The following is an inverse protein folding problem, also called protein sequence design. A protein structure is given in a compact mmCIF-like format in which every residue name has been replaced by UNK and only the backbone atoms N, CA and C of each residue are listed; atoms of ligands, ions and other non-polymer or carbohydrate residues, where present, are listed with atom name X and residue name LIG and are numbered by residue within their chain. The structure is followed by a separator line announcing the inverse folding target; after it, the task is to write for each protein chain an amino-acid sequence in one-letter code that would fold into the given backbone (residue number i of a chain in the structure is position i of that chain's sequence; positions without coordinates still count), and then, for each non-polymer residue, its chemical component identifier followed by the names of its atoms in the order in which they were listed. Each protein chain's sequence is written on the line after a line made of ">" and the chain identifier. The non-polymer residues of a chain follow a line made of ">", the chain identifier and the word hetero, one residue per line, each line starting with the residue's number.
data_IF_141103370331
#
_entry.id   IF_141103370331
#
_cell.length_a   1.000
_cell.length_b   1.000
_cell.length_c   1.000
_cell.angle_alpha   90.00
_cell.angle_beta   90.00
_cell.angle_gamma   90.00
#
_symmetry.space_group_name_H-M   'P 1'
#
loop_
_entity.id
_entity.type
_entity.pdbx_description
1 polymer ?
#
# COMPACT_ATOMS: atom_id res chain seq x y z
N UNK A 1 3.87 4.68 29.37
CA UNK A 1 3.43 4.43 28.45
C UNK A 1 3.83 4.45 26.69
N UNK A 2 4.27 3.44 26.17
CA UNK A 2 4.99 3.37 24.69
C UNK A 2 4.21 2.34 24.11
N UNK A 3 3.31 2.96 23.32
CA UNK A 3 2.58 2.00 22.63
C UNK A 3 3.09 1.72 21.15
N UNK A 4 3.53 0.78 20.80
CA UNK A 4 4.18 0.20 19.53
C UNK A 4 3.35 -0.93 18.91
N UNK A 5 2.06 -1.38 18.85
CA UNK A 5 1.77 -1.94 18.20
C UNK A 5 0.17 -1.40 18.40
N UNK A 6 -0.88 -2.13 17.85
CA UNK A 6 -2.44 -1.89 17.65
C UNK A 6 -3.09 -2.70 17.03
N UNK A 7 -3.56 -3.63 17.21
CA UNK A 7 -4.15 -4.56 15.99
C UNK A 7 -6.05 -4.48 16.55
N UNK A 8 -6.79 -4.02 15.79
CA UNK A 8 -7.99 -4.17 15.46
C UNK A 8 -8.68 -4.93 14.42
N UNK A 9 -7.95 -6.50 14.12
CA UNK A 9 -8.63 -7.10 12.96
C UNK A 9 -9.78 -7.75 13.39
N UNK A 10 -10.86 -7.87 12.69
CA UNK A 10 -12.20 -8.45 12.39
C UNK A 10 -13.19 -7.56 13.34
N UNK A 11 -13.07 -6.74 13.40
CA UNK A 11 -14.24 -5.84 13.32
C UNK A 11 -15.28 -5.27 12.71
N UNK A 12 -16.45 -4.09 13.02
CA UNK A 12 -17.31 -3.38 12.28
C UNK A 12 -16.61 -1.96 11.79
N UNK A 13 -15.62 -1.84 11.85
CA UNK A 13 -15.09 -0.16 11.92
C UNK A 13 -14.89 0.38 10.27
N UNK A 14 -15.96 1.16 10.23
CA UNK A 14 -16.50 1.42 9.14
C UNK A 14 -15.62 2.76 8.99
N UNK A 15 -15.57 3.79 9.99
CA UNK A 15 -14.69 5.28 9.91
C UNK A 15 -13.65 5.33 11.07
N UNK A 16 -12.68 5.81 10.82
CA UNK A 16 -11.84 6.51 11.96
C UNK A 16 -11.19 7.93 11.28
N UNK A 17 -11.48 8.55 13.06
CA UNK A 17 -10.93 10.12 12.33
C UNK A 17 -9.57 10.04 12.16
N UNK A 18 -9.78 11.16 11.68
CA UNK A 18 -7.84 11.51 10.82
C UNK A 18 -6.55 11.81 11.95
N UNK A 19 -7.59 12.48 13.30
CA UNK A 19 -6.70 12.65 14.48
C UNK A 19 -6.78 11.19 15.11
N UNK A 20 -7.05 10.01 15.09
CA UNK A 20 -7.25 8.47 16.02
C UNK A 20 -6.20 8.82 16.39
N UNK A 21 -4.79 8.41 15.72
CA UNK A 21 -3.51 7.87 16.58
C UNK A 21 -2.31 9.13 16.20
N UNK A 22 -2.89 10.37 16.28
CA UNK A 22 -1.93 11.37 16.27
C UNK A 22 -0.66 11.38 17.14
N UNK A 23 -1.35 10.97 18.41
CA UNK A 23 -0.55 11.55 19.63
C UNK A 23 0.66 9.74 19.59
N UNK A 24 0.11 8.84 18.48
CA UNK A 24 0.64 7.52 19.15
C UNK A 24 2.44 7.55 18.08
N UNK A 25 3.03 8.59 18.37
CA UNK A 25 4.39 8.75 18.36
C UNK A 25 5.25 7.83 18.07
N UNK A 26 4.92 6.54 18.70
CA UNK A 26 5.96 5.59 18.62
C UNK A 26 5.68 4.12 18.14
N UNK A 27 3.57 4.47 17.43
CA UNK A 27 3.20 3.33 17.09
C UNK A 27 4.17 3.06 15.59
N UNK A 28 4.55 1.99 15.53
CA UNK A 28 5.02 1.26 14.47
C UNK A 28 4.38 0.19 13.70
N UNK A 29 3.28 -0.46 14.31
CA UNK A 29 2.61 -1.58 13.64
C UNK A 29 1.11 -0.93 14.39
N UNK A 30 0.42 -0.98 12.91
CA UNK A 30 -1.34 -0.89 12.74
C UNK A 30 -1.39 -1.71 11.97
N UNK A 31 -2.45 -2.74 12.22
CA UNK A 31 -3.73 -3.76 11.42
C UNK A 31 -4.98 -3.41 12.23
N UNK A 32 -5.52 -3.07 10.81
CA UNK A 32 -6.88 -2.73 10.41
C UNK A 32 -7.98 -3.46 9.61
N UNK A 33 -7.04 -4.90 9.22
CA UNK A 33 -7.69 -6.36 8.85
C UNK A 33 -9.21 -6.41 9.10
N UNK A 34 -9.56 -6.80 8.08
CA UNK A 34 -11.21 -7.45 8.02
C UNK A 34 -12.14 -6.30 8.85
N UNK A 35 -12.29 -5.07 8.39
CA UNK A 35 -13.13 -4.21 8.35
C UNK A 35 -14.22 -3.54 7.29
N UNK A 36 -14.69 -2.22 7.77
CA UNK A 36 -15.47 -1.93 6.74
C UNK A 36 -15.13 -0.38 6.49
N UNK A 37 -13.77 -0.33 6.30
CA UNK A 37 -13.42 0.99 6.42
C UNK A 37 -13.15 1.34 4.75
N UNK A 38 -13.80 2.62 4.51
CA UNK A 38 -14.06 3.69 3.13
C UNK A 38 -12.81 4.30 2.92
N UNK A 39 -12.45 4.89 3.77
CA UNK A 39 -11.32 5.99 3.40
C UNK A 39 -10.33 5.72 5.13
N UNK A 40 -8.96 6.18 4.43
CA UNK A 40 -7.92 5.88 5.31
C UNK A 40 -8.32 6.79 6.61
N UNK A 41 -7.28 6.97 8.30
CA UNK A 41 -7.20 7.84 8.91
C UNK A 41 -5.54 8.60 8.05
N UNK A 42 -5.24 9.35 9.03
CA UNK A 42 -4.16 10.13 8.86
C UNK A 42 -2.94 8.63 9.39
N UNK A 43 -1.96 8.53 8.99
CA UNK A 43 -1.48 7.08 9.74
C UNK A 43 -0.13 8.24 10.38
N UNK A 44 0.21 7.38 11.47
CA UNK A 44 1.60 7.51 12.33
C UNK A 44 2.74 7.29 11.51
N UNK A 45 3.75 9.00 11.54
CA UNK A 45 5.10 8.41 10.54
C UNK A 45 6.10 7.72 11.29
N UNK A 46 6.17 6.70 12.35
CA UNK A 46 7.15 5.80 12.48
C UNK A 46 6.36 4.27 11.90
N UNK A 47 5.56 4.14 11.56
CA UNK A 47 5.02 3.14 10.88
C UNK A 47 5.91 2.13 10.21
N UNK A 48 6.05 0.87 10.79
CA UNK A 48 7.18 0.14 9.98
C UNK A 48 5.80 -1.19 8.89
N UNK A 49 5.12 -1.47 9.66
CA UNK A 49 3.94 -2.25 8.98
C UNK A 49 2.66 -1.25 8.84
N UNK A 50 1.97 -1.68 8.25
CA UNK A 50 0.73 -1.12 7.87
C UNK A 50 -0.33 -2.39 7.07
N UNK A 51 -1.43 -2.62 7.48
CA UNK A 51 -2.35 -3.36 7.37
C UNK A 51 -3.70 -2.93 6.99
N UNK A 52 -4.41 -2.85 6.29
CA UNK A 52 -5.94 -2.68 5.85
C UNK A 52 -6.37 -3.92 4.49
N UNK A 53 -6.31 -4.99 5.04
CA UNK A 53 -6.23 -5.76 4.19
C UNK A 53 -8.06 -5.91 4.18
N UNK A 54 -9.03 -6.38 3.18
CA UNK A 54 -10.12 -7.44 3.76
C UNK A 54 -11.27 -5.95 3.70
N UNK A 55 -10.72 -4.92 3.64
CA UNK A 55 -11.82 -3.62 3.77
C UNK A 55 -12.55 -3.43 2.31
N UNK A 56 -13.03 -1.96 2.57
CA UNK A 56 -13.87 -1.35 1.42
C UNK A 56 -13.31 -0.10 0.86
N UNK A 57 -11.70 -0.19 0.88
CA UNK A 57 -11.07 0.87 0.67
C UNK A 57 -11.02 1.08 -1.19
N UNK A 58 -11.19 2.37 -0.91
CA UNK A 58 -12.17 2.89 -2.72
C UNK A 58 -10.52 4.15 -2.72
N UNK A 59 -9.50 4.16 -4.42
CA UNK A 59 -9.18 5.16 -4.16
C UNK A 59 -9.83 6.27 -3.78
N UNK A 60 -10.33 7.12 -3.44
CA UNK A 60 -11.49 8.17 -3.19
C UNK A 60 -10.97 8.29 -1.82
N UNK A 61 -10.57 6.85 -1.20
CA UNK A 61 -10.84 6.97 0.22
C UNK A 61 -9.39 6.99 0.69
N UNK A 62 -8.26 6.91 -0.10
CA UNK A 62 -6.66 6.60 0.17
C UNK A 62 -6.25 7.97 -0.91
N UNK A 63 -5.92 8.98 0.76
CA UNK A 63 -5.40 10.26 -0.23
C UNK A 63 -4.27 9.78 -1.24
N UNK A 64 -3.52 10.13 -2.28
CA UNK A 64 -2.60 9.93 -2.91
C UNK A 64 -1.26 9.69 -2.97
N UNK A 65 -1.14 10.65 -1.64
CA UNK A 65 0.07 10.86 -0.73
C UNK A 65 0.15 10.11 0.90
N UNK A 66 -0.88 9.82 0.75
CA UNK A 66 -1.31 9.16 2.47
C UNK A 66 0.42 8.13 2.65
N UNK A 67 0.99 7.76 2.13
CA UNK A 67 2.13 6.87 2.67
C UNK A 67 3.71 7.75 2.58
N UNK A 68 3.24 9.14 1.56
CA UNK A 68 4.55 9.59 1.22
C UNK A 68 5.81 10.14 2.69
N UNK A 69 4.76 10.25 3.45
CA UNK A 69 5.85 10.71 4.63
C UNK A 69 6.33 9.30 5.50
N UNK A 70 5.62 8.07 4.68
CA UNK A 70 6.17 6.81 5.92
C UNK A 70 7.41 6.00 5.64
N UNK A 71 8.71 7.12 5.67
CA UNK A 71 9.78 6.78 5.44
C UNK A 71 10.45 5.47 5.87
N UNK A 72 9.40 4.96 7.07
CA UNK A 72 10.08 3.63 7.66
C UNK A 72 8.86 2.75 7.75
N UNK A 73 8.08 2.79 6.60
CA UNK A 73 7.18 1.42 6.18
C UNK A 73 8.19 0.83 5.04
N UNK A 74 7.79 -0.61 5.90
CA UNK A 74 8.53 -1.66 4.71
C UNK A 74 7.47 -2.57 4.41
N UNK A 75 6.32 -2.27 5.65
CA UNK A 75 5.25 -3.94 5.01
C UNK A 75 4.05 -3.04 4.42
N UNK A 76 3.21 -3.27 3.59
CA UNK A 76 2.03 -2.45 3.04
C UNK A 76 1.55 -3.59 2.63
N UNK A 77 -0.26 -3.68 3.34
CA UNK A 77 -1.05 -4.39 2.96
C UNK A 77 -2.24 -3.74 2.78
N UNK A 78 -2.88 -4.43 1.42
CA UNK A 78 -4.02 -3.58 0.95
C UNK A 78 -4.83 -4.32 0.14
N UNK A 79 -4.49 -5.73 0.04
CA UNK A 79 -5.34 -6.85 -0.44
C UNK A 79 -6.79 -7.18 0.09
N UNK A 80 -7.93 -7.29 -1.28
CA UNK A 80 -9.19 -7.32 -1.11
C UNK A 80 -10.06 -6.06 -0.43
N UNK A 81 -9.66 -5.04 -1.51
CA UNK A 81 -10.04 -3.92 -1.31
C UNK A 81 -10.97 -3.70 -2.79
N UNK A 82 -11.19 -2.39 -2.83
CA UNK A 82 -11.86 -1.36 -4.45
C UNK A 82 -11.09 -0.44 -4.49
N UNK A 83 -9.72 -0.49 -4.49
CA UNK A 83 -8.76 0.56 -5.02
C UNK A 83 -8.90 0.23 -6.62
N UNK A 84 -8.77 0.98 -7.39
CA UNK A 84 -8.75 1.50 -8.91
C UNK A 84 -7.31 1.45 -9.43
N UNK A 85 -6.38 2.21 -8.70
CA UNK A 85 -5.07 2.52 -8.67
C UNK A 85 -4.09 2.30 -7.80
N UNK A 86 -2.76 2.22 -7.62
CA UNK A 86 -2.16 2.11 -6.80
C UNK A 86 -2.24 3.76 -6.39
N UNK A 87 -1.65 3.68 -5.20
CA UNK A 87 -0.91 5.04 -4.13
C UNK A 87 0.09 5.13 -4.35
N UNK A 88 0.43 6.53 -3.80
CA UNK A 88 2.06 6.47 -4.44
C UNK A 88 2.95 5.63 -3.20
N UNK A 89 3.33 4.96 -3.49
CA UNK A 89 4.50 4.25 -2.35
C UNK A 89 6.02 4.50 -2.19
N UNK A 90 5.86 4.81 -1.03
CA UNK A 90 7.54 5.05 -0.25
C UNK A 90 8.58 4.48 -0.64
N UNK A 91 10.09 4.87 -0.58
CA UNK A 91 11.07 3.97 -0.76
C UNK A 91 11.38 2.99 -0.19
N UNK A 92 10.77 2.84 1.02
CA UNK A 92 11.04 2.09 2.27
C UNK A 92 10.80 0.70 2.19
N UNK A 93 9.68 0.62 1.09
CA UNK A 93 8.89 -0.64 1.28
C UNK A 93 9.32 -1.64 0.79
N UNK A 94 9.19 -2.57 1.25
CA UNK A 94 9.76 -4.36 0.94
C UNK A 94 8.90 -4.96 0.20
N UNK A 95 7.62 -4.84 0.60
CA UNK A 95 6.97 -5.74 0.72
C UNK A 95 5.45 -5.01 0.26
N UNK A 96 4.66 -4.86 -1.01
CA UNK A 96 3.77 -4.28 -1.38
C UNK A 96 2.49 -5.53 -1.91
N UNK A 97 1.34 -5.73 -0.67
CA UNK A 97 0.02 -6.53 -1.50
C UNK A 97 -1.11 -5.65 -2.21
N UNK A 98 -1.53 -5.64 -3.05
CA UNK A 98 -2.52 -4.87 -3.52
C UNK A 98 -3.38 -5.79 -4.09
N UNK A 99 -2.90 -7.14 -4.17
CA UNK A 99 -3.78 -7.99 -4.86
C UNK A 99 -5.12 -7.99 -4.70
N UNK A 100 -6.13 -8.63 -5.38
CA UNK A 100 -7.43 -9.01 -5.21
C UNK A 100 -8.24 -7.33 -5.14
N UNK A 101 -7.87 -6.41 -6.26
CA UNK A 101 -8.11 -5.20 -6.07
C UNK A 101 -9.33 -4.97 -7.69
N UNK A 102 -9.37 -3.32 -7.84
CA UNK A 102 -10.08 -3.20 -9.21
C UNK A 102 -9.03 -2.12 -9.81
N UNK A 103 -7.69 -2.51 -9.44
CA UNK A 103 -6.55 -1.58 -10.17
C UNK A 103 -6.30 -2.10 -11.75
N UNK A 104 -6.75 -1.16 -12.39
CA UNK A 104 -6.90 -1.62 -14.70
C UNK A 104 -5.53 -0.93 -15.01
N UNK A 105 -4.94 0.20 -14.62
CA UNK A 105 -4.12 0.81 -15.15
C UNK A 105 -3.11 1.44 -13.92
N UNK A 106 -1.70 0.71 -14.76
CA UNK A 106 -0.84 1.61 -13.78
C UNK A 106 0.44 2.28 -15.39
N UNK A 107 1.06 3.03 -14.48
CA UNK A 107 1.83 3.94 -15.30
C UNK A 107 3.41 3.83 -14.91
N UNK A 108 4.61 3.95 -15.50
CA UNK A 108 5.97 3.71 -15.62
C UNK A 108 6.55 4.06 -13.96
N UNK A 109 5.73 5.51 -13.53
CA UNK A 109 5.97 6.10 -12.33
C UNK A 109 5.45 5.57 -10.88
N UNK A 110 4.88 4.67 -11.63
CA UNK A 110 3.44 3.60 -10.27
C UNK A 110 5.09 3.17 -9.46
N UNK A 111 5.67 2.27 -9.89
CA UNK A 111 6.50 1.66 -8.97
C UNK A 111 8.38 1.99 -8.87
N UNK A 112 8.41 2.96 -10.34
CA UNK A 112 9.90 3.23 -10.66
C UNK A 112 9.91 4.41 -10.37
N UNK A 113 11.26 5.82 -10.94
CA UNK A 113 11.27 7.20 -10.53
C UNK A 113 11.65 7.74 -12.21
N UNK A 114 10.70 7.72 -12.57
CA UNK A 114 11.09 8.07 -14.35
C UNK A 114 11.51 7.11 -14.97
N UNK A 115 11.69 7.32 -16.56
CA UNK A 115 12.13 6.00 -17.52
C UNK A 115 13.64 6.05 -17.59
N UNK A 116 14.26 5.51 -16.53
CA UNK A 116 15.67 5.91 -16.18
C UNK A 116 16.01 4.70 -15.93
N UNK A 117 17.29 3.80 -16.84
CA UNK A 117 18.38 2.74 -15.96
C UNK A 117 18.56 2.75 -14.70
N UNK A 118 19.11 3.66 -14.14
CA UNK A 118 19.85 4.84 -13.38
C UNK A 118 19.09 3.95 -12.02
N UNK A 119 17.90 4.60 -11.93
CA UNK A 119 16.95 4.52 -10.56
C UNK A 119 16.64 2.93 -10.25
N UNK A 120 17.19 2.33 -9.37
CA UNK A 120 16.94 0.65 -8.65
C UNK A 120 16.54 0.66 -7.52
N UNK A 121 15.17 0.31 -7.29
CA UNK A 121 14.32 0.13 -6.20
C UNK A 121 14.75 -0.97 -5.60
N UNK A 122 16.28 -0.73 -4.82
CA UNK A 122 16.92 -2.25 -4.44
C UNK A 122 16.04 -2.84 -3.27
N UNK A 123 15.68 -2.32 -2.38
CA UNK A 123 14.23 -2.70 -1.00
C UNK A 123 13.06 -3.21 -1.57
N UNK A 124 12.47 -3.17 -2.56
CA UNK A 124 11.37 -3.99 -2.85
C UNK A 124 11.41 -5.01 -3.08
N UNK A 125 11.23 -6.29 -2.53
CA UNK A 125 11.32 -7.41 -2.76
C UNK A 125 10.10 -8.11 -2.87
N UNK A 126 8.95 -7.33 -2.80
CA UNK A 126 7.45 -8.41 -3.32
C UNK A 126 6.61 -7.26 -3.57
N UNK A 127 5.75 -7.54 -4.79
CA UNK A 127 4.84 -6.73 -5.24
C UNK A 127 3.77 -7.80 -5.37
N UNK A 128 2.84 -7.55 -5.22
CA UNK A 128 1.45 -8.57 -5.58
C UNK A 128 0.35 -7.61 -5.97
N UNK A 129 0.16 -8.01 -7.29
CA UNK A 129 -1.16 -7.08 -8.26
C UNK A 129 -2.27 -8.47 -8.57
N UNK A 130 -2.24 -9.75 -8.30
CA UNK A 130 -2.85 -10.67 -9.02
C UNK A 130 -4.11 -10.47 -8.35
N UNK A 131 -5.26 -10.64 -9.27
CA UNK A 131 -7.09 -10.71 -9.04
C UNK A 131 -7.29 -9.35 -9.27
N UNK A 132 -6.37 -8.10 -9.56
CA UNK A 132 -6.86 -7.12 -10.42
C UNK A 132 -6.91 -7.56 -11.46
N UNK A 133 -7.66 -6.20 -12.60
CA UNK A 133 -8.07 -6.11 -14.13
C UNK A 133 -6.49 -5.54 -14.76
N UNK A 134 -5.45 -5.30 -14.03
CA UNK A 134 -4.60 -4.67 -14.94
C UNK A 134 -3.43 -6.08 -15.41
N UNK A 135 -3.37 -5.81 -16.48
CA UNK A 135 -2.57 -7.05 -17.36
C UNK A 135 -1.00 -6.26 -17.66
N UNK A 136 0.10 -6.54 -16.89
CA UNK A 136 0.88 -6.07 -16.23
C UNK A 136 1.95 -6.08 -17.59
N UNK A 137 1.81 -7.13 -18.83
CA UNK A 137 2.91 -7.41 -20.08
C UNK A 137 1.89 -5.73 -20.55
N UNK A 138 1.39 -5.04 -20.43
CA UNK A 138 1.41 -4.00 -21.43
C UNK A 138 1.91 -2.60 -20.69
N UNK A 139 2.54 -3.10 -19.66
CA UNK A 139 3.48 -2.51 -19.08
C UNK A 139 4.81 -2.77 -18.46
N UNK A 140 6.10 -2.98 -19.56
CA UNK A 140 7.29 -3.32 -19.36
C UNK A 140 8.21 -2.57 -18.67
N UNK A 141 7.95 -1.41 -18.82
CA UNK A 141 9.19 -0.33 -18.52
C UNK A 141 8.13 0.25 -16.73
N UNK A 142 7.11 -0.36 -16.54
CA UNK A 142 6.76 0.47 -14.87
C UNK A 142 7.14 -0.60 -13.91
N UNK A 143 8.26 -1.96 -14.39
CA UNK A 143 9.27 -2.73 -13.01
C UNK A 143 10.39 -2.89 -13.71
N UNK A 144 11.37 -1.97 -14.02
CA UNK A 144 12.29 -1.90 -14.97
C UNK A 144 13.32 -1.66 -13.60
N UNK A 145 13.35 -0.66 -12.39
CA UNK A 145 13.55 -0.81 -11.82
C UNK A 145 13.50 -1.99 -10.32
N UNK A 146 12.76 -2.71 -10.69
CA UNK A 146 12.64 -3.85 -9.77
C UNK A 146 13.38 -4.84 -9.73
N UNK A 147 13.78 -5.91 -8.85
CA UNK A 147 14.78 -6.63 -8.54
C UNK A 147 13.87 -7.76 -9.06
N UNK A 148 12.56 -8.54 -9.23
CA UNK A 148 11.51 -9.36 -9.36
C UNK A 148 10.34 -8.80 -9.91
N UNK A 149 9.65 -9.16 -10.41
CA UNK A 149 8.54 -9.27 -11.22
C UNK A 149 7.60 -9.25 -10.45
N UNK A 150 6.62 -8.23 -10.60
CA UNK A 150 5.47 -8.20 -9.80
C UNK A 150 4.66 -9.85 -10.21
N UNK A 151 4.01 -10.06 -8.91
CA UNK A 151 2.65 -11.10 -9.02
C UNK A 151 1.48 -11.03 -9.45
N UNK A 152 1.39 -11.16 -11.06
CA UNK A 152 0.02 -10.81 -11.84
C UNK A 152 -0.07 -11.54 -12.79
N UNK A 153 -1.03 -11.14 -13.79
CA UNK A 153 -1.40 -11.54 -15.07
C UNK A 153 -0.18 -10.63 -16.33
N UNK A 154 -0.34 -11.88 -16.53
CA UNK A 154 1.08 -11.40 -18.18
C UNK A 154 0.66 -11.70 -19.07
N UNK A 155 -0.44 -12.24 -19.19
CA UNK A 155 -1.49 -12.83 -20.53
C UNK A 155 -2.68 -11.94 -21.13
#
# INVERSE_FOLDING_TARGET
>A
VTLRRIDLTGNVIAEIDDGAFASLHNLEELVLADNRLTKLPMLPTKLVLFSANFNKLKTSGVKATAFKKLTKLAYLYLSNNELTSVPHLPESLHIVHLNNNKIAAITDETFCKGNTSYYVRTKMDEVRLDGNPVVLANYPYSFICLKSLPVGWYN
#
